data_IF_589457007892
#
_entry.id   IF_589457007892
#
_cell.length_a   1.000
_cell.length_b   1.000
_cell.length_c   1.000
_cell.angle_alpha   90.00
_cell.angle_beta   90.00
_cell.angle_gamma   90.00
#
_symmetry.space_group_name_H-M   'P 1'
#
loop_
_entity.id
_entity.type
_entity.pdbx_description
1 polymer ?
#
# COMPACT_ATOMS: atom_id res chain seq x y z
N UNK A 1 -7.74 -13.80 -36.55
CA UNK A 1 -7.57 -14.09 -35.24
C UNK A 1 -7.79 -13.11 -34.18
N UNK A 2 -8.61 -14.22 -33.02
CA UNK A 2 -9.12 -13.14 -31.99
C UNK A 2 -7.47 -12.93 -31.36
N UNK A 3 -7.75 -12.25 -30.85
CA UNK A 3 -6.53 -11.26 -29.65
C UNK A 3 -7.09 -12.42 -28.51
N UNK A 4 -6.00 -13.27 -27.76
CA UNK A 4 -6.13 -14.06 -26.63
C UNK A 4 -7.23 -13.20 -25.58
N UNK A 5 -7.90 -13.18 -24.76
CA UNK A 5 -8.32 -12.78 -23.84
C UNK A 5 -7.48 -12.55 -22.42
N UNK A 6 -6.93 -11.03 -22.28
CA UNK A 6 -6.26 -11.19 -20.97
C UNK A 6 -7.11 -11.70 -20.11
N UNK A 7 -7.25 -12.67 -19.07
CA UNK A 7 -7.30 -12.69 -17.80
C UNK A 7 -7.87 -11.48 -16.88
N UNK A 8 -8.36 -11.28 -16.25
CA UNK A 8 -8.96 -9.79 -15.20
C UNK A 8 -7.82 -9.75 -14.53
N UNK A 9 -7.20 -10.59 -13.89
CA UNK A 9 -6.02 -10.61 -12.88
C UNK A 9 -4.66 -9.93 -13.80
N UNK A 10 -4.59 -10.36 -15.34
CA UNK A 10 -3.28 -9.93 -15.93
C UNK A 10 -3.05 -8.53 -15.82
N UNK A 11 -4.39 -7.93 -16.28
CA UNK A 11 -4.90 -6.68 -16.34
C UNK A 11 -4.17 -5.93 -15.31
N UNK A 12 -5.15 -6.17 -13.88
CA UNK A 12 -4.66 -5.74 -12.50
C UNK A 12 -3.05 -5.57 -12.58
N UNK A 13 -2.53 -6.79 -12.79
CA UNK A 13 -0.97 -6.73 -11.90
C UNK A 13 -0.36 -6.09 -12.89
N UNK A 14 -0.35 -6.21 -14.12
CA UNK A 14 -0.06 -5.14 -15.24
C UNK A 14 0.20 -3.26 -14.77
N UNK A 15 -1.31 -3.04 -14.41
CA UNK A 15 -1.61 -1.39 -13.39
C UNK A 15 -0.68 -1.33 -12.33
N UNK A 16 -0.89 -2.55 -11.56
CA UNK A 16 -0.02 -2.15 -10.29
C UNK A 16 1.27 -1.91 -10.52
N UNK A 17 1.95 -3.09 -11.25
CA UNK A 17 3.60 -3.21 -11.14
C UNK A 17 3.94 -1.93 -12.17
N UNK A 18 3.40 -1.44 -12.72
CA UNK A 18 3.36 -0.10 -13.87
C UNK A 18 3.48 1.13 -13.01
N UNK A 19 2.13 1.27 -12.09
CA UNK A 19 2.44 2.44 -10.73
C UNK A 19 3.16 2.32 -9.81
N UNK A 20 3.52 1.04 -9.42
CA UNK A 20 4.99 0.75 -8.47
C UNK A 20 5.88 1.26 -8.87
N UNK A 21 6.74 0.76 -10.62
CA UNK A 21 7.67 1.44 -11.12
C UNK A 21 7.45 2.84 -11.33
N UNK A 22 6.69 3.29 -11.53
CA UNK A 22 6.50 4.84 -12.03
C UNK A 22 6.38 5.47 -10.84
N UNK A 23 5.73 5.17 -9.44
CA UNK A 23 5.28 5.67 -8.57
C UNK A 23 6.34 4.81 -7.47
N UNK A 24 7.23 4.69 -7.39
CA UNK A 24 8.03 3.09 -6.27
C UNK A 24 7.42 3.84 -4.39
N UNK A 25 6.98 2.77 -4.10
CA UNK A 25 7.34 2.80 -2.54
C UNK A 25 8.43 3.20 -1.99
N UNK A 26 8.02 4.01 -0.54
CA UNK A 26 10.22 4.16 -0.20
C UNK A 26 10.54 3.28 0.34
N UNK A 27 12.18 3.14 0.07
CA UNK A 27 12.73 1.65 0.80
C UNK A 27 12.25 0.28 -0.21
N UNK A 28 11.44 0.62 -1.15
CA UNK A 28 11.03 -0.61 -2.13
C UNK A 28 11.19 -0.47 -3.87
N UNK A 29 11.64 -1.68 -4.33
CA UNK A 29 12.02 -1.73 -5.36
C UNK A 29 10.93 -3.18 -5.84
N UNK A 30 10.38 -3.41 -6.93
CA UNK A 30 9.36 -4.41 -7.53
C UNK A 30 9.77 -4.31 -8.67
N UNK A 31 9.89 -5.64 -8.96
CA UNK A 31 10.13 -6.42 -10.96
C UNK A 31 9.76 -7.75 -10.43
N UNK A 32 9.50 -8.22 -11.34
CA UNK A 32 9.06 -9.75 -11.74
C UNK A 32 10.38 -10.29 -12.00
N UNK A 33 10.04 -11.52 -11.65
CA UNK A 33 10.80 -12.83 -11.31
C UNK A 33 11.42 -13.10 -12.77
N UNK A 34 10.38 -13.23 -13.77
CA UNK A 34 10.60 -13.73 -15.30
C UNK A 34 9.45 -12.60 -15.79
N UNK A 35 9.86 -12.41 -17.08
CA UNK A 35 9.43 -11.42 -17.57
C UNK A 35 7.83 -11.70 -18.54
N UNK A 36 7.93 -13.28 -18.40
CA UNK A 36 6.61 -14.17 -18.54
C UNK A 36 5.87 -14.53 -17.73
N UNK A 37 6.20 -14.20 -16.16
CA UNK A 37 5.47 -14.71 -15.67
C UNK A 37 5.18 -13.32 -14.34
N UNK A 38 4.04 -12.82 -14.60
CA UNK A 38 3.16 -11.56 -14.49
C UNK A 38 2.69 -12.02 -12.44
N UNK A 39 2.54 -13.01 -12.34
CA UNK A 39 2.29 -13.58 -10.94
C UNK A 39 3.54 -13.97 -10.00
N UNK A 40 4.46 -13.36 -9.65
CA UNK A 40 5.83 -13.84 -9.31
C UNK A 40 6.45 -12.49 -9.25
N UNK A 41 6.80 -12.19 -8.14
CA UNK A 41 7.09 -10.65 -8.13
C UNK A 41 8.59 -10.62 -7.29
N UNK A 42 9.52 -10.11 -7.63
CA UNK A 42 10.90 -9.97 -6.44
C UNK A 42 10.70 -8.80 -6.22
N UNK A 43 10.47 -8.82 -4.68
CA UNK A 43 10.53 -7.15 -3.85
C UNK A 43 11.77 -7.11 -2.87
N UNK A 44 12.64 -5.82 -3.49
CA UNK A 44 13.82 -5.36 -2.84
C UNK A 44 12.92 -4.62 -2.07
N UNK A 45 13.69 -4.52 -0.33
CA UNK A 45 13.24 -3.90 0.70
C UNK A 45 14.76 -3.65 1.15
N UNK A 46 14.57 -2.15 1.34
CA UNK A 46 15.96 -1.22 2.05
C UNK A 46 15.16 -1.00 3.74
N UNK A 47 16.42 -1.35 4.46
CA UNK A 47 15.98 -0.79 5.97
C UNK A 47 16.13 0.64 6.20
N UNK A 48 15.46 1.49 6.79
CA UNK A 48 15.41 3.08 6.84
C UNK A 48 16.47 3.80 7.66
N UNK A 49 16.37 4.44 6.98
CA UNK A 49 17.47 5.20 8.34
C UNK A 49 17.11 5.30 9.71
N UNK A 50 18.10 5.35 10.56
CA UNK A 50 17.93 5.85 12.17
C UNK A 50 17.02 4.59 12.44
N UNK A 51 17.11 3.55 12.26
CA UNK A 51 16.51 2.24 12.60
C UNK A 51 17.90 1.11 12.85
N UNK A 52 17.00 0.13 13.35
CA UNK A 52 18.27 -1.20 13.44
C UNK A 52 17.74 -2.06 12.11
N UNK A 53 17.34 -2.08 11.35
CA UNK A 53 16.97 -2.09 9.98
C UNK A 53 18.28 -1.26 8.76
N UNK A 54 18.55 -0.31 9.16
CA UNK A 54 19.53 0.76 8.45
C UNK A 54 20.47 0.05 7.64
N UNK A 55 20.61 0.01 6.04
CA UNK A 55 21.74 -0.27 5.21
C UNK A 55 21.51 -1.68 5.13
N UNK A 56 20.36 -1.99 5.41
CA UNK A 56 19.75 -3.69 5.37
C UNK A 56 19.27 -3.47 3.60
N UNK A 57 19.71 -4.87 3.11
CA UNK A 57 18.92 -5.10 1.85
C UNK A 57 18.35 -6.64 1.52
N UNK A 58 17.04 -6.61 2.02
CA UNK A 58 16.03 -7.43 1.82
C UNK A 58 15.61 -8.27 0.94
N UNK A 59 15.36 -9.22 0.64
CA UNK A 59 15.01 -9.88 -0.32
C UNK A 59 13.47 -10.85 -0.14
N UNK A 60 12.09 -10.11 -0.66
CA UNK A 60 11.35 -10.83 -0.86
C UNK A 60 10.00 -11.04 -2.07
N UNK A 61 9.04 -12.00 -1.68
CA UNK A 61 8.92 -12.65 -2.82
C UNK A 61 6.77 -12.62 -2.74
N UNK A 62 6.33 -12.03 -3.95
CA UNK A 62 5.27 -11.71 -3.98
C UNK A 62 4.36 -12.63 -5.29
N UNK A 63 3.85 -13.54 -4.58
CA UNK A 63 3.09 -14.59 -5.29
C UNK A 63 1.56 -14.46 -5.20
N UNK A 64 1.08 -14.30 -6.93
CA UNK A 64 -0.40 -14.13 -6.74
C UNK A 64 -1.08 -15.23 -7.37
N UNK A 65 -2.63 -15.65 -6.74
CA UNK A 65 -3.32 -16.23 -7.06
C UNK A 65 -3.96 -16.01 -8.63
N UNK A 66 -4.64 -16.76 -9.18
CA UNK A 66 -5.09 -16.62 -10.69
C UNK A 66 -6.24 -15.78 -10.85
N UNK A 67 -7.37 -15.35 -9.51
CA UNK A 67 -8.35 -14.57 -9.07
C UNK A 67 -7.68 -13.53 -8.54
N UNK A 68 -6.91 -13.32 -8.43
CA UNK A 68 -6.13 -11.92 -7.89
C UNK A 68 -7.27 -10.37 -8.84
N UNK A 69 -7.69 -9.95 -7.75
CA UNK A 69 -7.72 -9.42 -6.31
C UNK A 69 -8.48 -10.08 -5.90
N UNK A 70 -9.52 -10.69 -6.16
CA UNK A 70 -10.50 -11.65 -5.66
C UNK A 70 -9.87 -12.22 -4.38
N UNK A 71 -8.71 -13.21 -4.27
CA UNK A 71 -7.57 -13.51 -3.20
C UNK A 71 -6.81 -12.99 -3.24
N UNK A 72 -5.78 -13.41 -1.89
CA UNK A 72 -5.08 -12.60 -1.20
C UNK A 72 -3.51 -13.14 -2.13
N UNK A 73 -2.14 -12.00 -2.04
CA UNK A 73 -0.86 -13.08 -2.87
C UNK A 73 -0.58 -13.52 -1.34
N UNK A 74 0.41 -14.18 -1.69
CA UNK A 74 1.38 -14.84 -0.62
C UNK A 74 2.52 -14.19 -0.54
N UNK A 75 3.04 -13.25 0.33
CA UNK A 75 4.45 -12.75 0.91
C UNK A 75 5.23 -13.53 1.82
N UNK A 76 6.48 -13.55 0.64
CA UNK A 76 7.29 -14.47 1.53
C UNK A 76 8.90 -13.03 1.83
N UNK A 77 9.26 -13.14 2.93
CA UNK A 77 11.24 -13.31 2.45
C UNK A 77 11.77 -14.16 2.17
N UNK A 78 12.75 -13.84 1.10
CA UNK A 78 13.89 -14.93 1.07
C UNK A 78 14.87 -14.80 1.67
N UNK A 79 15.64 -13.64 2.28
CA UNK A 79 16.22 -12.99 3.13
C UNK A 79 15.73 -13.87 4.41
N UNK A 80 16.69 -14.50 5.24
CA UNK A 80 15.85 -14.65 6.52
C UNK A 80 16.22 -13.63 7.76
N UNK A 81 14.86 -13.82 8.22
CA UNK A 81 13.85 -12.37 9.33
C UNK A 81 14.24 -13.54 11.06
N UNK A 82 14.80 -12.38 11.72
CA UNK A 82 14.25 -12.79 12.84
C UNK A 82 13.46 -11.75 13.37
N UNK A 83 12.00 -11.77 13.62
CA UNK A 83 10.60 -11.25 13.60
C UNK A 83 9.83 -11.53 14.45
N UNK A 84 8.96 -10.96 15.30
CA UNK A 84 8.03 -11.75 15.68
C UNK A 84 6.81 -12.16 15.36
N UNK A 85 6.44 -11.56 13.96
CA UNK A 85 5.49 -11.97 12.69
C UNK A 85 5.97 -12.58 11.50
N UNK A 86 7.01 -12.73 11.71
CA UNK A 86 7.96 -13.42 10.01
C UNK A 86 8.15 -15.20 10.87
N UNK A 87 7.43 -15.89 9.91
CA UNK A 87 7.81 -17.54 10.21
C UNK A 87 9.35 -17.80 9.85
N UNK A 88 9.78 -18.95 10.31
CA UNK A 88 11.05 -19.64 9.45
C UNK A 88 10.93 -19.35 8.02
N UNK A 89 10.46 -19.85 7.50
CA UNK A 89 9.73 -20.43 6.32
C UNK A 89 9.71 -18.80 5.55
N UNK A 90 9.59 -17.83 6.23
CA UNK A 90 9.97 -16.42 5.69
C UNK A 90 8.72 -15.71 5.16
N UNK A 91 7.78 -16.72 5.56
CA UNK A 91 6.06 -16.09 5.18
C UNK A 91 5.83 -15.03 6.55
N UNK A 92 5.23 -13.92 6.26
CA UNK A 92 4.52 -13.29 7.26
C UNK A 92 3.40 -13.27 7.28
N UNK A 93 2.97 -12.95 8.76
CA UNK A 93 1.82 -13.14 9.33
C UNK A 93 1.13 -11.62 9.70
N UNK A 94 0.22 -10.96 8.76
CA UNK A 94 -0.50 -9.84 8.89
C UNK A 94 -1.59 -10.24 8.05
N UNK A 95 -3.09 -9.27 9.13
CA UNK A 95 -3.99 -9.78 8.81
C UNK A 95 -4.77 -9.49 7.41
N UNK A 96 -3.76 -8.58 6.77
CA UNK A 96 -4.69 -8.13 5.11
C UNK A 96 -4.13 -9.19 4.46
N UNK A 97 -3.29 -9.99 4.40
CA UNK A 97 -2.97 -11.27 3.56
C UNK A 97 -3.78 -12.48 4.03
N UNK A 98 -5.02 -12.58 4.67
CA UNK A 98 -5.82 -13.37 4.95
C UNK A 98 -6.96 -13.04 4.70
N UNK A 99 -8.05 -13.96 4.15
CA UNK A 99 -9.18 -13.90 3.79
C UNK A 99 -10.07 -12.98 5.12
N UNK A 100 -11.31 -12.59 5.05
CA UNK A 100 -11.78 -11.99 5.72
C UNK A 100 -12.54 -13.48 6.70
N UNK A 101 -12.46 -13.12 8.02
CA UNK A 101 -13.26 -14.21 8.82
C UNK A 101 -15.01 -13.44 9.16
N UNK A 102 -15.50 -14.26 9.00
CA UNK A 102 -16.89 -14.01 9.26
C UNK A 102 -16.92 -13.88 10.64
N UNK A 103 -16.04 -13.51 11.75
CA UNK A 103 -16.41 -13.52 13.51
C UNK A 103 -16.22 -12.20 13.52
N UNK A 104 -18.02 -11.81 13.81
CA UNK A 104 -17.98 -10.53 14.82
C UNK A 104 -17.32 -10.24 15.94
N UNK A 105 -16.48 -11.60 17.02
CA UNK A 105 -15.93 -11.21 17.75
C UNK A 105 -14.58 -11.04 17.50
N UNK A 106 -14.37 -10.96 16.41
CA UNK A 106 -12.81 -10.44 16.22
C UNK A 106 -12.24 -9.09 16.53
N UNK A 107 -13.33 -8.11 16.57
CA UNK A 107 -12.49 -6.98 16.27
C UNK A 107 -12.01 -6.47 15.69
N UNK A 108 -11.71 -6.89 14.43
CA UNK A 108 -11.00 -6.49 13.38
C UNK A 108 -12.10 -6.02 12.40
N UNK A 109 -10.68 -4.86 11.43
CA UNK A 109 -11.94 -4.31 10.84
C UNK A 109 -11.81 -4.45 9.35
N UNK A 110 -13.02 -4.81 8.36
CA UNK A 110 -12.56 -5.00 6.96
C UNK A 110 -11.78 -4.41 6.22
N UNK A 111 -10.88 -3.43 6.81
CA UNK A 111 -10.01 -2.56 6.07
C UNK A 111 -8.17 -3.57 6.65
N UNK A 112 -8.71 -4.12 7.34
CA UNK A 112 -7.61 -5.10 8.43
C UNK A 112 -7.46 -6.02 7.32
N UNK A 113 -8.09 -6.68 7.19
CA UNK A 113 -7.88 -8.02 6.01
C UNK A 113 -8.16 -7.88 4.82
N UNK A 114 -8.15 -8.82 3.87
CA UNK A 114 -8.09 -9.16 2.33
C UNK A 114 -9.54 -8.51 2.03
N UNK A 115 -9.19 -7.76 1.10
CA UNK A 115 -10.67 -7.94 0.01
C UNK A 115 -10.42 -7.28 -0.86
N UNK A 116 -11.30 -7.11 -2.59
CA UNK A 116 -10.83 -6.62 -3.88
C UNK A 116 -10.47 -5.08 -4.05
N UNK A 117 -10.78 -4.43 -2.76
CA UNK A 117 -10.11 -3.11 -2.72
C UNK A 117 -8.33 -2.93 -2.45
N UNK A 118 -7.98 -3.70 -1.65
CA UNK A 118 -6.66 -4.17 -1.12
C UNK A 118 -5.82 -4.26 -2.45
N UNK A 119 -4.28 -3.34 -2.63
CA UNK A 119 -3.61 -3.82 -4.05
C UNK A 119 -1.81 -3.75 -2.93
N UNK A 120 -1.40 -4.41 -3.85
CA UNK A 120 0.24 -4.12 -3.93
C UNK A 120 1.02 -3.09 -3.02
N UNK A 121 0.53 -1.67 -3.17
CA UNK A 121 1.02 -0.82 -2.38
C UNK A 121 0.54 -0.65 -1.23
N UNK A 122 -1.12 -1.16 -0.77
CA UNK A 122 -1.52 -1.21 0.60
C UNK A 122 -0.37 -2.84 1.22
N UNK A 123 -0.10 -3.48 0.77
CA UNK A 123 0.66 -4.85 1.37
C UNK A 123 1.92 -4.05 1.95
N UNK A 124 2.66 -3.72 1.01
CA UNK A 124 4.03 -2.40 1.25
C UNK A 124 3.88 -1.75 2.25
N UNK A 125 3.15 -0.70 2.16
CA UNK A 125 2.91 -0.04 3.67
C UNK A 125 2.71 -0.92 5.28
N UNK A 126 1.76 -1.87 4.79
CA UNK A 126 1.37 -2.51 6.15
C UNK A 126 2.66 -3.62 6.69
N UNK A 127 3.55 -4.25 5.56
CA UNK A 127 5.00 -4.92 5.93
C UNK A 127 5.92 -3.73 6.32
N UNK A 128 6.07 -2.35 6.40
CA UNK A 128 6.36 -1.32 6.19
C UNK A 128 6.47 -0.95 8.41
N UNK A 129 4.95 -0.68 8.35
CA UNK A 129 4.44 -0.65 9.52
C UNK A 129 4.66 -2.28 10.84
N UNK A 130 4.54 -3.19 10.46
CA UNK A 130 4.89 -4.54 10.59
C UNK A 130 6.27 -4.61 11.13
N UNK A 131 7.11 -4.27 10.34
CA UNK A 131 8.47 -4.22 11.01
C UNK A 131 8.87 -3.34 12.08
N UNK A 132 8.18 -2.06 11.66
CA UNK A 132 8.51 -0.93 13.07
C UNK A 132 7.90 -1.46 14.44
N UNK A 133 6.31 -2.00 14.13
CA UNK A 133 5.94 -2.35 15.37
C UNK A 133 4.95 -3.76 14.88
N UNK A 134 6.03 -4.35 15.67
CA UNK A 134 5.64 -6.35 15.53
C UNK A 134 4.30 -6.21 16.83
N UNK A 135 3.23 -7.00 15.91
CA UNK A 135 2.30 -7.59 16.88
C UNK A 135 2.77 -8.49 17.72
N UNK A 136 2.97 -8.31 19.11
CA UNK A 136 3.21 -9.40 20.09
C UNK A 136 2.19 -10.08 20.95
N UNK A 137 0.85 -9.96 20.36
CA UNK A 137 -0.31 -10.23 20.91
C UNK A 137 -0.67 -12.10 20.44
N UNK A 138 -0.30 -11.94 18.90
CA UNK A 138 0.01 -13.56 18.05
C UNK A 138 0.97 -13.49 16.93
N UNK A 139 2.21 -13.60 17.71
CA UNK A 139 3.27 -13.49 17.03
C UNK A 139 3.56 -15.42 16.04
N UNK A 140 4.08 -14.93 14.75
CA UNK A 140 4.27 -15.99 14.00
C UNK A 140 5.74 -16.86 14.80
N UNK A 141 6.48 -16.09 15.87
CA UNK A 141 8.09 -16.10 16.36
C UNK A 141 7.95 -16.41 17.30
N UNK A 142 7.03 -17.03 18.37
CA UNK A 142 7.28 -16.78 19.63
C UNK A 142 8.77 -15.99 20.34
N UNK A 143 9.45 -17.27 19.92
CA UNK A 143 10.78 -16.85 21.01
C UNK A 143 11.27 -15.31 20.25
N UNK A 144 11.34 -14.37 19.00
CA UNK A 144 11.26 -13.41 18.59
C UNK A 144 10.00 -12.80 19.34
N UNK A 145 9.15 -13.24 19.40
CA UNK A 145 8.64 -12.07 20.24
C UNK A 145 8.87 -11.23 21.89
N UNK A 146 8.67 -12.70 22.83
CA UNK A 146 9.76 -12.66 23.86
C UNK A 146 10.75 -11.77 23.52
N UNK A 147 11.51 -11.82 23.23
CA UNK A 147 12.83 -11.15 22.70
C UNK A 147 12.60 -9.75 22.88
N UNK A 148 11.87 -9.57 21.71
CA UNK A 148 11.26 -8.51 22.02
C UNK A 148 10.65 -7.49 22.95
N UNK A 149 10.05 -7.72 23.50
CA UNK A 149 9.16 -7.77 24.89
C UNK A 149 10.21 -7.17 25.82
N UNK A 150 11.02 -8.30 25.98
CA UNK A 150 12.32 -7.63 27.06
C UNK A 150 12.95 -6.95 26.46
N UNK A 151 12.86 -6.68 25.21
CA UNK A 151 14.01 -5.55 24.64
C UNK A 151 13.08 -4.16 25.09
N UNK A 152 11.87 -3.63 24.84
CA UNK A 152 11.18 -3.16 24.67
C UNK A 152 10.78 -2.45 26.23
N UNK A 153 10.73 -3.28 27.29
CA UNK A 153 10.55 -3.13 28.55
C UNK A 153 11.82 -2.80 29.21
N UNK A 154 13.06 -3.40 28.76
CA UNK A 154 14.35 -2.81 29.16
C UNK A 154 14.86 -1.38 28.32
N UNK A 155 13.44 -0.91 28.31
CA UNK A 155 14.47 0.60 27.31
C UNK A 155 15.55 0.46 26.46
N UNK A 156 15.71 -0.75 25.91
CA UNK A 156 16.38 -0.64 25.17
C UNK A 156 18.24 -1.23 25.73
N UNK A 157 18.09 -1.75 27.13
CA UNK A 157 19.18 -2.09 27.92
C UNK A 157 19.52 -3.23 27.27
N UNK A 158 18.39 -4.19 27.56
CA UNK A 158 18.81 -5.39 26.67
C UNK A 158 19.06 -5.40 25.49
N UNK A 159 20.24 -6.30 24.97
CA UNK A 159 20.42 -6.10 23.12
C UNK A 159 20.29 -6.79 22.54
N UNK A 160 19.95 -8.15 23.25
CA UNK A 160 20.04 -9.81 22.74
C UNK A 160 19.38 -9.40 21.02
N UNK A 161 18.36 -8.85 21.32
CA UNK A 161 16.91 -8.35 20.22
C UNK A 161 17.71 -7.76 19.29
N UNK A 162 18.38 -6.83 19.52
CA UNK A 162 19.41 -5.83 18.20
C UNK A 162 20.61 -6.39 17.63
N UNK A 163 21.37 -7.11 18.66
CA UNK A 163 22.46 -7.52 18.15
C UNK A 163 22.18 -8.55 16.88
N UNK A 164 21.27 -9.33 17.03
CA UNK A 164 20.50 -10.29 15.87
C UNK A 164 20.06 -9.88 14.43
N UNK A 165 19.48 -8.27 14.83
CA UNK A 165 19.14 -7.17 13.66
C UNK A 165 20.15 -6.64 12.76
N UNK A 166 20.94 -6.47 13.36
CA UNK A 166 21.96 -6.09 13.21
C UNK A 166 22.84 -6.98 12.52
N UNK A 167 23.19 -8.30 13.13
CA UNK A 167 24.10 -9.01 12.76
C UNK A 167 23.31 -9.41 10.60
N UNK A 168 21.68 -9.69 10.95
CA UNK A 168 21.22 -9.87 9.82
C UNK A 168 21.44 -8.56 9.09
N UNK A 169 21.46 -7.72 9.09
CA UNK A 169 21.58 -6.28 8.57
C UNK A 169 23.02 -6.65 7.84
N UNK A 170 24.41 -6.92 8.02
CA UNK A 170 25.66 -6.72 8.25
C UNK A 170 26.12 -7.93 6.76
N UNK A 171 24.70 -9.25 7.31
CA UNK A 171 25.03 -9.99 6.58
C UNK A 171 24.12 -10.32 4.84
N UNK A 172 23.36 -9.14 4.92
CA UNK A 172 22.88 -8.49 3.48
C UNK A 172 23.63 -7.96 2.94
N UNK A 173 24.65 -7.37 3.04
CA UNK A 173 25.70 -6.71 2.31
C UNK A 173 25.97 -7.10 1.34
N UNK A 174 26.17 -8.99 1.68
CA UNK A 174 26.63 -9.74 0.38
C UNK A 174 25.62 -9.92 -0.68
N UNK A 175 24.23 -9.84 0.06
CA UNK A 175 23.59 -9.90 -1.23
C UNK A 175 23.43 -8.87 -1.57
N UNK A 176 23.37 -7.75 -1.38
CA UNK A 176 23.93 -6.52 -2.10
C UNK A 176 24.72 -6.28 -3.00
N UNK A 177 26.17 -6.94 -2.48
CA UNK A 177 27.17 -6.78 -3.61
C UNK A 177 26.91 -7.92 -4.67
N UNK A 178 26.40 -8.67 -4.55
CA UNK A 178 26.22 -9.79 -5.43
C UNK A 178 25.25 -9.26 -6.42
N UNK A 179 24.07 -8.25 -6.26
CA UNK A 179 22.94 -8.08 -7.31
C UNK A 179 23.04 -6.98 -7.43
N UNK A 180 24.31 -6.54 -7.44
CA UNK A 180 24.93 -4.50 -8.38
C UNK A 180 24.30 -3.65 -7.19
N UNK A 181 23.69 -3.77 -6.13
CA UNK A 181 22.66 -2.72 -5.53
C UNK A 181 23.64 -2.09 -4.10
N UNK A 182 23.19 -0.48 -4.80
CA UNK A 182 23.58 0.29 -4.21
C UNK A 182 22.66 0.63 -2.96
N UNK A 183 22.30 0.36 -1.24
CA UNK A 183 21.68 0.43 -0.32
C UNK A 183 21.74 2.27 0.02
N UNK A 184 20.70 2.76 -0.25
CA UNK A 184 20.42 3.82 0.31
C UNK A 184 20.81 3.97 1.76
N UNK A 185 21.85 5.05 2.03
CA UNK A 185 21.85 5.34 3.87
C UNK A 185 21.41 6.35 4.27
N UNK A 186 21.03 7.38 3.64
CA UNK A 186 20.30 8.47 3.59
C UNK A 186 18.79 8.88 3.98
N UNK A 187 18.32 9.60 4.39
CA UNK A 187 17.00 10.36 4.36
C UNK A 187 16.64 10.18 2.80
N UNK A 188 17.69 11.29 2.64
CA UNK A 188 17.56 11.92 0.73
C UNK A 188 17.64 10.77 0.10
N UNK A 189 18.37 9.60 0.02
CA UNK A 189 18.33 8.67 -0.92
C UNK A 189 17.37 7.64 -0.74
N UNK A 190 16.56 7.20 0.55
CA UNK A 190 15.75 6.83 0.90
C UNK A 190 14.71 7.41 0.56
N UNK A 191 14.01 8.46 0.47
CA UNK A 191 13.10 9.15 0.30
C UNK A 191 13.17 9.67 -1.43
N UNK A 192 13.21 9.16 -2.50
CA UNK A 192 12.96 9.42 -3.98
C UNK A 192 11.46 10.57 -4.01
N UNK A 193 12.43 11.22 -3.95
CA UNK A 193 11.27 12.65 -5.07
C UNK A 193 10.52 11.83 -6.22
N UNK A 194 9.82 11.38 -6.12
CA UNK A 194 8.48 11.33 -6.61
C UNK A 194 8.75 12.61 -7.84
N UNK A 195 8.93 12.20 -9.15
CA UNK A 195 9.10 13.66 -9.39
C UNK A 195 7.49 14.54 -10.31
N UNK A 196 6.95 15.55 -9.80
CA UNK A 196 5.94 16.13 -10.01
C UNK A 196 5.96 16.75 -11.43
N UNK A 197 4.63 15.85 -12.20
CA UNK A 197 4.87 16.28 -13.83
C UNK A 197 5.28 18.01 -13.56
N UNK A 198 6.12 17.84 -14.56
CA UNK A 198 6.12 19.64 -15.18
C UNK A 198 4.68 19.89 -15.20
N UNK A 199 4.20 21.33 -14.86
CA UNK A 199 2.98 21.41 -15.68
C UNK A 199 3.46 21.92 -17.05
N UNK A 200 2.48 21.61 -17.95
CA UNK A 200 2.29 21.87 -19.09
C UNK A 200 2.50 23.01 -19.49
N UNK A 201 3.05 23.67 -19.93
CA UNK A 201 3.22 25.52 -20.26
C UNK A 201 2.55 24.80 -21.54
N UNK A 202 0.40 24.88 -21.60
CA UNK A 202 0.24 24.43 -22.97
C UNK A 202 -0.86 24.11 -23.10
N UNK A 203 -1.61 25.01 -21.76
CA UNK A 203 -3.29 25.29 -22.47
C UNK A 203 -3.75 26.01 -21.43
N UNK A 204 -3.14 27.95 -22.01
CA UNK A 204 -3.66 28.65 -21.54
C UNK A 204 -4.64 29.34 -22.16
N UNK A 205 -6.16 29.02 -22.50
CA UNK A 205 -7.32 29.19 -23.27
C UNK A 205 -8.27 29.38 -22.59
N UNK A 206 -8.92 30.05 -22.01
CA UNK A 206 -10.91 29.97 -21.79
C UNK A 206 -11.16 29.62 -20.93
N UNK A 207 -11.12 30.47 -19.43
CA UNK A 207 -12.39 31.07 -18.78
C UNK A 207 -12.46 32.57 -19.10
N UNK A 208 -12.67 33.11 -19.90
CA UNK A 208 -13.28 34.33 -19.37
C UNK A 208 -14.34 34.87 -20.07
N UNK A 209 -15.08 35.54 -19.01
CA UNK A 209 -15.90 36.56 -19.48
C UNK A 209 -17.45 36.18 -19.95
N UNK A 210 -18.35 36.38 -19.30
CA UNK A 210 -19.77 36.71 -19.32
C UNK A 210 -20.69 37.29 -18.14
N UNK A 211 -20.71 38.13 -17.12
CA UNK A 211 -21.60 38.70 -16.49
C UNK A 211 -21.94 39.65 -17.54
N UNK A 212 -22.94 40.12 -18.31
CA UNK A 212 -23.62 40.41 -18.65
C UNK A 212 -25.51 40.85 -17.77
N UNK A 213 -25.31 41.53 -17.58
CA UNK A 213 -26.18 42.16 -16.66
C UNK A 213 -27.42 42.73 -17.70
N UNK A 214 -28.76 41.77 -17.55
CA UNK A 214 -29.64 42.55 -18.09
C UNK A 214 -31.24 42.73 -17.61
N UNK A 215 -31.67 43.48 -17.60
CA UNK A 215 -32.92 44.07 -17.02
C UNK A 215 -34.02 43.37 -17.63
N UNK A 216 -34.62 42.88 -16.76
CA UNK A 216 -35.98 42.62 -16.92
C UNK A 216 -37.06 43.87 -16.84
N UNK A 217 -37.03 44.28 -17.53
CA UNK A 217 -38.27 45.83 -18.29
C UNK A 217 -39.54 44.50 -18.06
N UNK A 218 -40.54 45.74 -18.13
CA UNK A 218 -41.99 45.45 -17.46
C UNK A 218 -42.49 45.48 -19.47
N UNK A 219 -43.20 44.28 -20.07
CA UNK A 219 -44.23 44.40 -20.96
C UNK A 219 -45.37 43.90 -20.12
N UNK A 220 -46.68 45.08 -20.14
CA UNK A 220 -48.27 44.92 -19.50
C UNK A 220 -48.48 44.53 -20.80
N UNK A 221 -49.62 43.27 -21.12
CA UNK A 221 -50.98 43.47 -21.35
C UNK A 221 -52.26 42.62 -20.79
N UNK A 222 -53.03 42.81 -20.60
CA UNK A 222 -54.56 42.55 -19.72
C UNK A 222 -55.13 41.47 -20.66
N UNK A 223 -55.82 40.53 -19.89
CA UNK A 223 -57.71 40.55 -20.03
C UNK A 223 -57.95 39.34 -19.03
N UNK A 224 -58.85 40.63 -18.32
CA UNK A 224 -60.38 39.98 -17.45
C UNK A 224 -60.60 39.10 -17.19
N UNK A 225 -61.01 38.95 -15.91
CA UNK A 225 -62.14 38.08 -15.57
C UNK A 225 -62.34 37.30 -14.23
N UNK A 226 -62.86 38.22 -13.59
CA UNK A 226 -63.66 37.73 -12.06
C UNK A 226 -64.15 36.50 -11.77
N UNK A 227 -63.82 35.76 -10.59
CA UNK A 227 -65.23 35.61 -9.91
C UNK A 227 -65.10 34.43 -8.37
N UNK A 228 -65.37 35.35 -7.53
CA UNK A 228 -65.01 34.95 -5.94
C UNK A 228 -65.36 33.52 -5.83
N UNK A 229 -65.29 32.73 -4.17
CA UNK A 229 -66.15 32.46 -3.48
C UNK A 229 -65.92 31.41 -2.32
N UNK A 230 -65.78 31.74 -1.18
CA UNK A 230 -66.24 30.49 -0.26
C UNK A 230 -65.53 29.19 0.49
N UNK A 231 -64.52 29.59 1.45
CA UNK A 231 -63.90 28.47 2.10
C UNK A 231 -65.12 27.49 2.81
N UNK A 232 -64.98 26.02 2.72
CA UNK A 232 -65.45 25.75 4.09
C UNK A 232 -64.64 24.78 4.59
N UNK A 233 -64.32 24.84 5.93
CA UNK A 233 -63.78 23.54 6.97
C UNK A 233 -65.16 23.07 7.05
N UNK A 234 -65.09 21.85 7.30
CA UNK A 234 -65.93 21.28 8.79
C UNK A 234 -66.07 19.64 8.65
N UNK A 235 -65.13 19.33 9.81
CA UNK A 235 -65.66 18.73 10.76
C UNK A 235 -65.90 16.71 10.15
#
# INVERSE_FOLDING_TARGET
MARPLVPSSQKALLLELKGLQEEPVEGFRVNLVDEGDLYNWEVAIFGPPNTYYEGGYFKARLRFPIDYPYSPPAFRFLTKMWHPNIYETGNVCISILHPPVDDPQSGELPSERWNPTQNVRTILLSVISLLNEPNTFSPANVDASVMYRKWKESKGKDREYTDIIRKQVLGTKVDAERDGVKVPTTLAEYCVKTKTPAPDEGSDLFYDDYYEDDEMEEEADSCYGDEDDSGNEES
#
